data_IF_531228677918
#
_entry.id   IF_531228677918
#
_cell.length_a   1.000
_cell.length_b   1.000
_cell.length_c   1.000
_cell.angle_alpha   90.00
_cell.angle_beta   90.00
_cell.angle_gamma   90.00
#
_symmetry.space_group_name_H-M   'P 1'
#
loop_
_entity.id
_entity.type
_entity.pdbx_description
1 polymer ?
#
# COMPACT_ATOMS: atom_id res chain seq x y z
N UNK A 1 28.52 32.03 -19.15
CA UNK A 1 28.71 32.40 -17.82
C UNK A 1 28.08 30.99 -17.33
N UNK A 2 28.94 30.55 -16.20
CA UNK A 2 28.59 29.05 -15.44
C UNK A 2 27.89 29.75 -14.82
N UNK A 3 26.94 29.06 -14.37
CA UNK A 3 26.17 29.08 -13.34
C UNK A 3 26.83 29.31 -12.19
N UNK A 4 26.88 30.10 -10.89
CA UNK A 4 27.67 30.00 -9.82
C UNK A 4 26.67 28.66 -8.97
N UNK A 5 27.50 27.70 -8.54
CA UNK A 5 26.82 26.62 -7.67
C UNK A 5 26.76 27.50 -6.33
N UNK A 6 25.70 28.27 -6.04
CA UNK A 6 25.68 28.20 -4.86
C UNK A 6 24.42 27.11 -4.17
N UNK A 7 25.68 26.35 -3.52
CA UNK A 7 24.89 25.17 -2.53
C UNK A 7 24.00 25.73 -1.35
N UNK A 8 22.78 26.07 -1.57
CA UNK A 8 21.79 25.62 -0.82
C UNK A 8 22.15 25.80 0.84
N UNK A 9 21.96 25.80 1.84
CA UNK A 9 22.65 26.10 3.47
C UNK A 9 22.32 24.38 3.58
N UNK A 10 21.09 24.09 3.27
CA UNK A 10 20.33 22.63 3.53
C UNK A 10 21.42 21.54 2.69
N UNK A 11 21.91 21.73 1.47
CA UNK A 11 22.67 21.28 0.70
C UNK A 11 24.01 20.90 1.36
N UNK A 12 24.71 21.57 1.93
CA UNK A 12 26.02 21.59 2.72
C UNK A 12 25.96 20.57 4.18
N UNK A 13 24.88 20.78 4.37
CA UNK A 13 23.99 19.97 5.99
C UNK A 13 23.67 18.43 5.32
N UNK A 14 23.52 18.50 3.98
CA UNK A 14 22.87 16.85 3.57
C UNK A 14 24.46 16.12 3.31
N UNK A 15 25.46 17.02 2.89
CA UNK A 15 26.53 16.51 2.25
C UNK A 15 27.64 16.07 3.83
N UNK A 16 27.74 17.04 4.53
CA UNK A 16 28.22 17.31 6.09
C UNK A 16 27.57 15.83 7.07
N UNK A 17 26.34 15.46 6.21
CA UNK A 17 25.39 14.45 7.45
C UNK A 17 25.80 13.26 7.45
N UNK A 18 25.70 13.23 5.77
CA UNK A 18 26.15 11.88 5.08
C UNK A 18 27.84 10.89 5.48
N UNK A 19 28.67 12.50 5.30
CA UNK A 19 29.92 12.11 5.71
C UNK A 19 29.96 11.42 7.18
N UNK A 20 29.11 11.76 7.79
CA UNK A 20 29.28 11.81 9.63
C UNK A 20 29.39 10.27 9.61
N UNK A 21 30.47 10.01 10.28
CA UNK A 21 30.80 8.51 11.31
C UNK A 21 30.82 8.85 12.50
N UNK A 22 30.05 7.97 13.45
CA UNK A 22 29.34 8.52 14.76
C UNK A 22 30.86 7.59 15.57
N UNK A 23 30.97 7.86 16.62
CA UNK A 23 31.87 7.89 17.75
C UNK A 23 31.28 6.58 18.26
N UNK A 24 32.24 5.55 18.83
CA UNK A 24 31.88 4.17 19.32
C UNK A 24 30.90 4.68 20.85
N UNK A 25 31.36 5.30 21.27
CA UNK A 25 30.43 6.37 22.78
C UNK A 25 29.03 5.97 22.23
N UNK A 26 28.97 7.13 21.14
CA UNK A 26 27.36 7.08 20.31
C UNK A 26 26.87 5.80 20.04
N UNK A 27 27.56 5.09 18.99
CA UNK A 27 27.26 3.55 18.46
C UNK A 27 26.68 3.26 19.81
N UNK A 28 27.37 3.46 21.01
CA UNK A 28 26.97 2.12 22.27
C UNK A 28 25.63 3.20 22.91
N UNK A 29 25.50 4.52 22.88
CA UNK A 29 24.53 5.12 23.52
C UNK A 29 23.09 4.60 22.40
N UNK A 30 22.90 4.75 21.04
CA UNK A 30 21.72 4.25 20.39
C UNK A 30 21.52 2.96 20.21
N UNK A 31 22.33 1.89 21.47
CA UNK A 31 21.69 0.85 21.52
C UNK A 31 20.30 0.66 22.22
N UNK A 32 20.16 1.54 22.96
CA UNK A 32 19.11 1.91 24.11
C UNK A 32 18.16 3.03 24.06
N UNK A 33 16.86 3.42 24.00
CA UNK A 33 15.83 4.13 24.08
C UNK A 33 16.20 4.97 24.99
N UNK A 34 16.51 6.57 24.61
CA UNK A 34 15.62 7.18 23.61
C UNK A 34 16.04 7.43 22.10
N UNK A 35 17.29 6.44 21.74
CA UNK A 35 18.47 7.10 20.58
C UNK A 35 18.55 8.05 20.27
N UNK A 36 19.41 8.48 21.27
CA UNK A 36 20.17 9.86 20.75
C UNK A 36 20.30 10.53 19.65
N UNK A 37 19.91 11.78 19.08
CA UNK A 37 20.60 11.72 17.43
C UNK A 37 22.08 12.44 17.98
N UNK A 38 23.29 12.01 17.83
CA UNK A 38 24.23 12.74 17.80
C UNK A 38 24.48 13.99 17.69
N UNK A 39 25.25 14.72 18.07
CA UNK A 39 25.07 16.57 18.21
C UNK A 39 25.24 16.66 16.96
N UNK A 40 26.19 15.92 16.15
CA UNK A 40 26.98 16.83 14.68
C UNK A 40 25.42 16.80 13.89
N UNK A 41 24.54 15.85 13.73
CA UNK A 41 23.48 15.28 13.02
C UNK A 41 22.35 16.53 13.86
N UNK A 42 22.39 16.99 14.64
CA UNK A 42 21.40 17.90 15.26
C UNK A 42 20.88 19.40 14.07
N UNK A 43 22.21 19.72 13.96
CA UNK A 43 21.79 21.14 12.84
C UNK A 43 20.90 20.22 11.46
N UNK A 44 21.24 19.14 10.58
CA UNK A 44 20.97 18.61 9.72
C UNK A 44 19.47 18.36 9.79
N UNK A 45 19.10 17.71 11.00
CA UNK A 45 17.85 17.32 11.42
C UNK A 45 16.89 18.06 12.12
N UNK A 46 17.08 19.19 12.46
CA UNK A 46 16.41 20.49 12.81
C UNK A 46 15.48 21.05 11.29
N UNK A 47 17.11 21.32 10.30
CA UNK A 47 16.60 21.88 8.99
C UNK A 47 16.02 20.95 7.96
N UNK A 48 16.31 20.08 8.13
CA UNK A 48 15.16 18.85 7.55
C UNK A 48 13.77 18.50 7.64
N UNK A 49 13.43 18.75 9.18
CA UNK A 49 12.14 18.29 9.80
C UNK A 49 11.96 20.09 9.61
N UNK A 50 12.19 20.79 9.56
CA UNK A 50 11.08 22.36 9.34
C UNK A 50 11.14 22.27 8.00
N UNK A 51 12.49 22.18 6.83
CA UNK A 51 11.79 21.96 5.13
C UNK A 51 10.71 21.21 4.87
N UNK A 52 10.60 19.73 5.05
CA UNK A 52 9.87 18.94 4.98
C UNK A 52 8.41 19.41 5.54
N UNK A 53 7.94 20.08 6.71
CA UNK A 53 6.74 20.34 6.94
C UNK A 53 6.19 21.61 6.19
N UNK A 54 7.23 22.53 6.08
CA UNK A 54 6.83 23.36 5.20
C UNK A 54 6.18 22.84 3.74
N UNK A 55 7.02 22.09 3.20
CA UNK A 55 6.83 21.08 1.46
C UNK A 55 5.49 20.66 1.90
N UNK A 56 5.08 19.91 2.90
CA UNK A 56 3.89 19.16 3.43
C UNK A 56 2.57 19.96 3.30
N UNK A 57 2.59 21.64 3.48
CA UNK A 57 1.27 21.73 3.22
C UNK A 57 1.21 22.54 1.90
N UNK A 58 2.33 22.51 1.33
CA UNK A 58 2.80 23.35 -0.15
C UNK A 58 3.06 22.56 -1.45
N UNK A 59 2.18 22.25 -2.67
CA UNK A 59 3.08 21.60 -3.37
C UNK A 59 2.60 20.01 -3.78
N UNK A 60 3.16 19.64 -5.26
CA UNK A 60 2.63 18.25 -5.49
C UNK A 60 3.12 17.25 -4.93
N UNK A 61 2.14 16.20 -4.77
CA UNK A 61 2.52 14.99 -4.03
C UNK A 61 2.98 13.74 -4.63
N UNK A 62 4.62 13.47 -5.32
CA UNK A 62 4.70 12.47 -6.09
C UNK A 62 5.22 11.65 -5.18
N UNK A 63 5.22 10.26 -5.46
CA UNK A 63 5.50 9.10 -5.60
C UNK A 63 6.94 9.12 -4.52
N UNK A 64 7.22 8.32 -3.57
CA UNK A 64 8.87 8.54 -3.42
C UNK A 64 9.03 7.18 -2.31
N UNK A 65 9.61 6.97 -2.34
CA UNK A 65 10.58 5.76 -1.19
C UNK A 65 11.45 6.11 -0.33
N UNK A 66 11.35 5.68 0.68
CA UNK A 66 12.80 5.67 1.50
C UNK A 66 13.37 4.71 1.81
N UNK A 67 13.03 2.82 1.50
CA UNK A 67 13.37 2.01 1.98
C UNK A 67 13.03 1.07 0.24
N UNK A 68 13.97 0.19 -0.17
CA UNK A 68 14.42 -0.93 -1.23
C UNK A 68 13.38 -1.82 -1.26
N UNK A 69 12.74 -2.73 -0.43
CA UNK A 69 11.55 -3.23 -0.50
C UNK A 69 10.10 -2.97 -0.35
N UNK A 70 9.80 -1.50 0.13
CA UNK A 70 8.63 -0.89 0.37
C UNK A 70 7.93 -0.96 -1.09
N UNK A 71 7.05 -0.63 -1.02
CA UNK A 71 6.15 -0.28 -2.04
C UNK A 71 6.12 1.59 -1.92
N UNK A 72 6.26 2.27 -3.21
CA UNK A 72 6.65 3.61 -3.01
C UNK A 72 4.76 4.15 -2.45
N UNK A 73 5.09 4.93 -1.93
CA UNK A 73 4.14 6.02 -1.52
C UNK A 73 3.80 7.40 -1.71
N UNK A 74 3.04 8.21 -1.75
CA UNK A 74 2.86 9.31 -1.63
C UNK A 74 3.69 10.17 -0.64
N UNK A 75 4.26 11.24 -1.50
CA UNK A 75 5.06 12.05 -0.11
C UNK A 75 4.55 13.02 0.91
N UNK A 76 2.79 12.69 0.95
CA UNK A 76 2.15 12.93 2.12
C UNK A 76 2.04 12.21 3.35
N UNK A 77 2.27 10.91 2.90
CA UNK A 77 2.26 10.00 3.49
C UNK A 77 3.25 9.55 4.15
N UNK A 78 4.34 9.39 3.51
CA UNK A 78 6.25 9.45 4.07
C UNK A 78 6.67 10.34 4.99
N UNK A 79 6.45 11.39 4.52
CA UNK A 79 7.18 12.75 5.46
C UNK A 79 7.26 12.31 6.50
N UNK A 80 5.69 12.71 6.63
CA UNK A 80 5.42 12.35 8.33
C UNK A 80 6.00 11.60 9.64
N UNK A 81 6.29 10.47 9.01
CA UNK A 81 7.59 9.85 9.83
C UNK A 81 8.45 10.09 10.24
N UNK A 82 9.49 10.67 9.29
CA UNK A 82 10.68 11.57 9.23
C UNK A 82 10.38 12.61 10.11
N UNK A 83 9.57 13.11 10.17
CA UNK A 83 9.54 14.50 10.44
C UNK A 83 9.08 14.39 12.25
N UNK A 84 8.31 13.03 12.20
CA UNK A 84 8.19 12.97 13.85
C UNK A 84 9.01 11.96 14.11
N UNK A 85 9.30 10.78 13.96
CA UNK A 85 10.64 9.33 14.23
C UNK A 85 10.62 10.08 15.77
N UNK A 86 10.17 8.52 16.41
CA UNK A 86 10.43 8.57 17.79
C UNK A 86 11.40 7.28 17.80
N UNK A 87 11.81 7.02 16.86
CA UNK A 87 12.76 5.34 16.83
C UNK A 87 14.56 6.70 16.62
N UNK A 88 14.24 7.70 16.61
CA UNK A 88 15.64 7.87 15.98
C UNK A 88 15.93 8.90 14.92
N UNK A 89 16.69 9.65 14.17
CA UNK A 89 16.66 10.06 12.91
C UNK A 89 17.55 9.48 12.29
N UNK A 90 16.66 8.58 10.91
CA UNK A 90 17.47 8.28 10.03
C UNK A 90 17.85 9.57 8.53
N UNK A 91 19.26 9.56 8.83
CA UNK A 91 19.86 10.46 8.01
C UNK A 91 19.52 10.17 6.22
N UNK A 92 19.66 8.58 6.30
CA UNK A 92 19.24 8.30 4.44
C UNK A 92 17.56 8.66 4.28
N UNK A 93 16.71 8.41 5.56
CA UNK A 93 15.06 8.43 5.24
C UNK A 93 15.24 10.10 4.73
N UNK A 94 16.13 10.72 5.78
CA UNK A 94 15.39 12.12 5.71
C UNK A 94 16.26 12.89 3.85
N UNK A 95 17.02 12.27 3.84
CA UNK A 95 17.88 12.85 2.25
C UNK A 95 16.97 12.14 1.00
N UNK A 96 16.34 11.05 1.42
CA UNK A 96 15.53 10.32 0.03
C UNK A 96 14.08 10.86 0.56
N UNK A 97 13.89 11.80 1.58
CA UNK A 97 12.26 12.29 1.41
C UNK A 97 12.73 13.90 1.08
N UNK A 98 13.80 14.77 1.40
CA UNK A 98 13.88 16.07 0.75
C UNK A 98 14.22 16.10 -0.65
N UNK A 99 14.94 14.90 -1.07
CA UNK A 99 14.93 14.52 -2.85
C UNK A 99 13.51 14.75 -2.79
N UNK A 100 12.35 13.77 -2.57
CA UNK A 100 11.18 13.53 -3.36
C UNK A 100 10.71 14.73 -3.49
N UNK A 101 10.68 15.48 -2.06
CA UNK A 101 9.80 16.70 -1.92
C UNK A 101 10.49 18.17 -2.96
N UNK A 102 11.63 18.18 -3.41
CA UNK A 102 12.42 18.67 -4.38
C UNK A 102 12.82 20.12 -3.69
N UNK A 103 13.57 19.62 -2.65
CA UNK A 103 14.06 20.37 -1.58
C UNK A 103 15.64 20.18 -1.78
N UNK A 104 16.31 19.75 -2.55
CA UNK A 104 17.01 19.08 -2.59
C UNK A 104 17.89 18.96 -3.90
N UNK A 105 17.91 19.09 -5.06
CA UNK A 105 18.36 18.88 -6.14
C UNK A 105 18.97 17.52 -6.14
N UNK A 106 18.71 16.51 -7.76
CA UNK A 106 19.41 15.24 -8.16
C UNK A 106 21.06 15.27 -7.86
N UNK A 107 21.21 16.54 -8.06
CA UNK A 107 22.73 16.47 -7.92
C UNK A 107 23.50 16.65 -7.11
N UNK A 108 23.24 17.20 -5.85
CA UNK A 108 23.18 17.06 -4.08
C UNK A 108 22.89 16.16 -3.73
N UNK A 109 22.14 14.66 -3.94
CA UNK A 109 22.00 13.71 -3.98
C UNK A 109 22.94 12.47 -4.29
N UNK A 110 23.35 12.89 -5.68
CA UNK A 110 24.21 11.67 -6.23
C UNK A 110 25.68 12.49 -5.66
N UNK A 111 26.13 13.46 -5.51
CA UNK A 111 27.31 13.68 -4.67
C UNK A 111 27.21 13.32 -2.74
N UNK A 112 26.25 13.11 -2.77
CA UNK A 112 25.57 12.54 -1.32
C UNK A 112 26.12 10.91 -1.13
N UNK A 113 25.33 10.69 -2.22
CA UNK A 113 25.54 8.85 -2.66
C UNK A 113 27.60 8.82 -3.22
N UNK A 114 27.84 9.42 -3.38
CA UNK A 114 29.86 9.18 -3.98
C UNK A 114 30.40 9.73 -2.51
N UNK A 115 30.12 10.36 -1.94
CA UNK A 115 30.84 10.52 -0.61
C UNK A 115 30.43 9.81 0.74
N UNK A 116 29.27 8.31 0.60
CA UNK A 116 28.91 7.85 1.40
C UNK A 116 29.96 6.52 1.03
N UNK A 117 30.66 6.33 1.98
CA UNK A 117 31.59 5.01 2.09
C UNK A 117 30.40 3.86 2.42
N UNK A 118 29.69 3.88 3.18
CA UNK A 118 28.93 2.88 4.40
C UNK A 118 27.63 3.33 4.32
N UNK A 119 26.90 4.34 4.36
CA UNK A 119 25.84 4.70 5.01
C UNK A 119 24.18 4.80 3.81
N UNK A 120 24.41 4.85 2.54
CA UNK A 120 23.57 5.01 2.35
C UNK A 120 23.42 3.34 1.39
N UNK A 121 22.88 2.49 1.08
CA UNK A 121 22.65 1.61 0.56
C UNK A 121 22.24 2.21 -1.06
N UNK A 122 23.11 1.73 -1.89
CA UNK A 122 23.21 2.48 -3.39
C UNK A 122 21.79 2.23 -4.19
N UNK A 123 21.10 0.94 -4.14
CA UNK A 123 19.80 0.64 -4.87
C UNK A 123 18.93 2.01 -4.21
N UNK A 124 18.73 2.56 -2.92
CA UNK A 124 17.65 3.10 -2.12
C UNK A 124 17.85 4.52 -3.03
N UNK A 125 18.81 4.88 -2.80
CA UNK A 125 19.02 6.09 -3.61
C UNK A 125 18.56 6.53 -4.78
N UNK A 126 18.67 5.25 -5.51
CA UNK A 126 18.97 5.00 -7.41
C UNK A 126 17.58 5.87 -7.06
N UNK A 127 16.66 4.64 -6.55
CA UNK A 127 15.28 4.86 -6.41
C UNK A 127 14.67 5.75 -6.35
N UNK A 128 15.15 6.75 -5.57
CA UNK A 128 14.74 8.03 -5.20
C UNK A 128 14.80 8.87 -5.77
N UNK A 129 16.66 8.61 -6.33
CA UNK A 129 16.60 9.83 -7.97
C UNK A 129 15.90 9.37 -8.74
N UNK A 130 15.02 8.56 -9.38
CA UNK A 130 14.69 8.24 -9.99
C UNK A 130 12.87 8.50 -9.85
N UNK A 131 12.44 7.95 -8.66
CA UNK A 131 11.11 8.85 -8.58
C UNK A 131 10.94 10.50 -8.69
N UNK A 132 12.08 10.77 -8.13
CA UNK A 132 12.41 12.37 -8.30
C UNK A 132 11.98 12.56 -9.47
N UNK A 133 12.96 12.37 -10.63
CA UNK A 133 13.07 13.02 -11.80
C UNK A 133 11.47 12.14 -12.78
N UNK A 134 10.74 10.78 -12.47
CA UNK A 134 9.20 10.93 -12.86
C UNK A 134 8.55 12.07 -11.98
N UNK A 135 8.67 12.47 -10.98
CA UNK A 135 8.01 13.76 -10.55
C UNK A 135 7.92 14.56 -11.14
N UNK A 136 8.99 15.16 -12.65
CA UNK A 136 9.48 16.18 -13.22
C UNK A 136 8.42 15.62 -14.65
N UNK A 137 7.99 14.28 -14.95
CA UNK A 137 7.61 13.79 -16.00
C UNK A 137 8.93 13.55 -17.02
N UNK A 138 10.35 13.84 -16.33
CA UNK A 138 11.44 13.56 -16.83
C UNK A 138 11.62 11.67 -17.08
N UNK A 139 11.15 11.13 -17.66
CA UNK A 139 11.51 9.66 -18.49
C UNK A 139 12.55 9.07 -18.95
N UNK A 140 13.22 10.65 -19.53
CA UNK A 140 14.40 10.29 -20.39
C UNK A 140 15.67 10.34 -19.41
N UNK A 141 15.67 11.53 -18.04
CA UNK A 141 16.48 11.35 -17.19
C UNK A 141 16.37 10.33 -16.25
N UNK A 142 15.39 10.18 -15.87
CA UNK A 142 15.00 8.57 -15.21
C UNK A 142 15.11 7.47 -15.49
N UNK A 143 15.18 7.10 -17.13
CA UNK A 143 15.78 6.04 -17.38
C UNK A 143 17.19 5.73 -17.70
N UNK A 144 18.18 7.04 -18.04
CA UNK A 144 19.24 7.30 -17.78
C UNK A 144 19.90 6.82 -16.10
N UNK A 145 19.24 7.52 -15.12
CA UNK A 145 19.60 7.29 -13.46
C UNK A 145 19.43 5.42 -13.33
N UNK A 146 18.48 5.11 -13.56
CA UNK A 146 18.10 3.54 -13.67
C UNK A 146 19.38 2.64 -14.06
N UNK A 147 20.25 3.22 -15.11
CA UNK A 147 21.08 2.63 -15.44
C UNK A 147 22.41 2.89 -14.57
N UNK A 148 22.29 3.97 -14.20
CA UNK A 148 23.37 4.74 -13.63
C UNK A 148 24.47 3.65 -13.09
N UNK A 149 26.01 3.33 -12.97
CA UNK A 149 26.75 2.70 -12.46
C UNK A 149 27.23 3.20 -10.88
N UNK A 150 27.24 4.54 -11.29
CA UNK A 150 27.44 5.29 -9.87
C UNK A 150 26.08 5.18 -8.55
N UNK A 151 24.87 4.80 -9.48
CA UNK A 151 23.98 4.76 -8.27
C UNK A 151 23.58 3.39 -7.77
N UNK A 152 23.90 2.68 -8.55
CA UNK A 152 23.82 0.70 -7.83
C UNK A 152 24.39 0.05 -8.99
N UNK A 153 24.46 -1.58 -8.12
CA UNK A 153 24.68 -2.94 -8.66
C UNK A 153 24.07 -3.43 -9.28
N UNK A 154 22.47 -2.66 -8.88
CA UNK A 154 21.33 -3.27 -9.35
C UNK A 154 20.24 -2.69 -10.08
N UNK A 155 20.32 -2.16 -11.41
CA UNK A 155 20.07 -1.53 -12.32
C UNK A 155 18.68 -2.06 -12.13
N UNK A 156 17.86 -3.00 -11.95
CA UNK A 156 16.32 -3.77 -12.17
C UNK A 156 15.85 -2.88 -10.92
N UNK A 157 16.51 -2.27 -9.78
CA UNK A 157 15.81 -1.44 -9.09
C UNK A 157 15.35 -0.06 -9.62
N UNK A 158 15.78 0.67 -10.46
CA UNK A 158 15.65 1.78 -10.82
C UNK A 158 14.26 1.46 -12.05
N UNK A 159 14.84 0.70 -12.46
CA UNK A 159 13.99 -0.26 -13.88
C UNK A 159 12.29 -0.52 -13.02
N UNK A 160 12.20 -0.67 -11.92
CA UNK A 160 10.96 -1.25 -11.11
C UNK A 160 10.36 -0.27 -10.77
N UNK A 161 11.05 0.86 -10.50
CA UNK A 161 10.19 2.38 -9.98
C UNK A 161 9.12 2.62 -11.56
N UNK A 162 10.45 2.99 -12.35
CA UNK A 162 9.84 3.24 -13.10
C UNK A 162 8.56 2.25 -13.33
N UNK A 163 8.67 0.79 -13.46
CA UNK A 163 7.78 0.01 -13.53
C UNK A 163 6.29 0.59 -12.96
N UNK A 164 6.66 1.09 -11.75
CA UNK A 164 5.41 1.30 -10.95
C UNK A 164 4.80 2.54 -11.00
N UNK A 165 5.38 3.43 -11.63
CA UNK A 165 5.16 4.84 -12.39
C UNK A 165 4.06 4.50 -13.65
N UNK A 166 4.29 3.60 -14.67
CA UNK A 166 3.60 3.01 -15.55
C UNK A 166 2.34 2.35 -15.12
N UNK A 167 2.62 1.16 -13.97
CA UNK A 167 1.56 0.62 -13.14
C UNK A 167 0.64 1.52 -12.93
N UNK A 168 1.11 2.46 -11.88
CA UNK A 168 -0.07 3.75 -11.24
C UNK A 168 -1.01 4.66 -12.24
N UNK A 169 -0.18 4.67 -13.91
CA UNK A 169 -0.70 5.44 -14.49
C UNK A 169 -1.84 4.84 -15.64
N UNK A 170 -2.05 3.25 -15.25
CA UNK A 170 -2.35 2.09 -16.08
C UNK A 170 -2.17 1.91 -17.31
N UNK A 171 -0.59 2.51 -18.02
CA UNK A 171 0.38 2.23 -18.45
C UNK A 171 0.62 0.72 -18.85
N UNK A 172 -0.09 -0.06 -18.90
CA UNK A 172 0.25 -1.21 -19.50
C UNK A 172 1.34 -1.71 -20.42
N UNK A 173 1.33 -1.14 -22.24
CA UNK A 173 2.02 -1.06 -23.01
C UNK A 173 3.56 -0.91 -22.74
N UNK A 174 3.91 0.32 -22.00
CA UNK A 174 5.20 0.87 -21.39
C UNK A 174 5.67 -0.40 -20.58
N UNK A 175 4.61 -0.59 -19.23
CA UNK A 175 5.10 -1.59 -18.41
C UNK A 175 5.52 -2.88 -18.44
N UNK A 176 4.63 -3.31 -19.80
CA UNK A 176 5.35 -4.76 -20.51
C UNK A 176 6.47 -4.45 -21.23
N UNK A 177 6.83 -3.50 -21.82
CA UNK A 177 8.16 -3.38 -22.64
C UNK A 177 9.18 -3.41 -21.78
N UNK A 178 9.17 -2.54 -20.49
CA UNK A 178 10.70 -2.74 -19.69
C UNK A 178 10.74 -4.21 -18.85
N UNK A 179 9.83 -4.91 -19.37
CA UNK A 179 10.04 -6.72 -18.56
C UNK A 179 11.13 -7.24 -18.64
N UNK A 180 12.20 -6.84 -19.19
CA UNK A 180 13.37 -8.04 -18.94
C UNK A 180 14.33 -7.04 -18.28
N UNK A 181 13.93 -5.68 -18.25
CA UNK A 181 14.89 -4.79 -17.13
C UNK A 181 14.31 -4.96 -15.31
N UNK A 182 13.12 -5.51 -15.57
CA UNK A 182 12.95 -5.71 -14.11
C UNK A 182 13.17 -6.60 -13.45
N UNK A 183 14.50 -7.85 -14.28
CA UNK A 183 14.90 -9.01 -13.41
C UNK A 183 13.66 -9.99 -12.33
N UNK A 184 12.41 -10.34 -13.25
CA UNK A 184 11.03 -10.61 -12.47
C UNK A 184 11.52 -12.38 -11.72
N UNK A 185 12.74 -12.71 -11.52
CA UNK A 185 12.91 -13.49 -10.96
C UNK A 185 13.88 -13.26 -9.19
N UNK A 186 14.12 -12.09 -9.17
CA UNK A 186 14.27 -11.95 -8.21
C UNK A 186 13.24 -10.85 -7.20
N UNK A 187 13.66 -11.00 -6.11
CA UNK A 187 12.14 -10.24 -5.19
C UNK A 187 10.92 -10.50 -5.31
N UNK A 188 10.39 -11.83 -5.97
CA UNK A 188 8.85 -11.93 -6.18
C UNK A 188 8.15 -11.31 -5.68
N UNK A 189 7.68 -11.17 -4.39
CA UNK A 189 6.61 -10.52 -4.03
C UNK A 189 6.82 -8.58 -4.58
N UNK A 190 7.66 -8.08 -4.63
CA UNK A 190 7.74 -6.56 -4.93
C UNK A 190 7.20 -6.74 -6.68
N UNK A 191 7.25 -7.63 -7.50
CA UNK A 191 6.87 -7.46 -9.04
C UNK A 191 5.59 -8.20 -9.42
N UNK A 192 5.32 -9.20 -7.77
CA UNK A 192 3.45 -9.40 -8.15
C UNK A 192 2.96 -7.89 -7.23
N UNK A 193 3.02 -7.27 -6.14
CA UNK A 193 2.82 -6.02 -6.07
C UNK A 193 2.37 -4.73 -7.35
N UNK A 194 3.26 -4.65 -8.20
CA UNK A 194 3.68 -3.98 -9.69
C UNK A 194 2.48 -4.42 -10.02
N UNK A 195 2.70 -5.60 -10.09
CA UNK A 195 1.43 -6.26 -11.15
C UNK A 195 -0.30 -6.19 -10.51
N UNK A 196 0.04 -6.45 -9.45
CA UNK A 196 -1.67 -6.29 -8.66
C UNK A 196 -1.68 -4.77 -9.14
N UNK A 197 -0.87 -3.43 -8.80
CA UNK A 197 -1.11 -2.55 -8.77
C UNK A 197 -1.89 -2.20 -10.28
N UNK A 198 -0.64 -2.67 -11.41
CA UNK A 198 -1.39 -2.24 -12.83
C UNK A 198 -2.55 -3.11 -12.66
N UNK A 199 -2.81 -3.90 -12.75
CA UNK A 199 -4.49 -4.49 -13.12
C UNK A 199 -5.66 -4.07 -12.42
N UNK A 200 -5.09 -3.02 -11.13
CA UNK A 200 -6.11 -2.51 -10.10
C UNK A 200 -6.17 -1.01 -10.56
N UNK A 201 -4.93 -0.80 -11.46
CA UNK A 201 -5.06 0.52 -12.40
C UNK A 201 -5.63 0.79 -13.51
N UNK A 202 -5.44 -0.24 -14.20
CA UNK A 202 -6.29 -0.99 -15.25
C UNK A 202 -7.43 -0.74 -15.59
N UNK A 203 -8.10 -1.40 -14.53
CA UNK A 203 -9.24 -1.77 -13.66
C UNK A 203 -10.43 -0.59 -13.53
N UNK A 204 -9.46 0.37 -13.16
CA UNK A 204 -9.90 1.52 -12.79
C UNK A 204 -10.27 2.56 -13.55
N UNK A 205 -9.32 2.71 -14.81
CA UNK A 205 -9.02 3.87 -15.54
C UNK A 205 -9.66 3.49 -16.83
N UNK A 206 -9.64 2.23 -17.73
CA UNK A 206 -9.98 1.61 -18.56
C UNK A 206 -11.27 0.80 -19.01
N UNK A 207 -11.42 0.12 -17.43
CA UNK A 207 -12.25 -0.84 -17.30
C UNK A 207 -11.84 -2.05 -17.00
N UNK A 208 -13.16 -3.01 -15.99
CA UNK A 208 -12.79 -4.24 -15.70
C UNK A 208 -13.03 -5.36 -17.06
N UNK A 209 -12.64 -5.44 -18.00
CA UNK A 209 -12.56 -5.90 -19.27
C UNK A 209 -11.56 -5.67 -19.45
N UNK A 210 -10.38 -4.87 -19.82
CA UNK A 210 -8.76 -4.45 -20.48
C UNK A 210 -8.42 -5.19 -19.13
N UNK A 211 -8.67 -5.28 -17.56
CA UNK A 211 -8.06 -5.40 -16.83
C UNK A 211 -7.64 -7.00 -16.56
N UNK A 212 -8.85 -7.70 -17.37
CA UNK A 212 -9.24 -9.49 -17.20
C UNK A 212 -8.45 -9.51 -18.73
N UNK A 213 -8.46 -9.22 -19.41
CA UNK A 213 -7.82 -9.04 -20.47
C UNK A 213 -6.15 -9.12 -20.20
N UNK A 214 -5.68 -8.14 -19.77
CA UNK A 214 -4.15 -8.02 -19.09
C UNK A 214 -3.98 -9.12 -18.47
N UNK A 215 -4.86 -9.83 -17.14
CA UNK A 215 -4.51 -10.81 -16.62
C UNK A 215 -3.92 -11.98 -17.77
N UNK A 216 -4.77 -12.16 -18.48
CA UNK A 216 -4.72 -13.08 -19.87
C UNK A 216 -2.83 -13.74 -20.21
N UNK A 217 -2.24 -12.27 -19.78
CA UNK A 217 -0.95 -12.25 -20.27
C UNK A 217 0.08 -13.08 -19.25
N UNK A 218 1.01 -14.42 -19.42
CA UNK A 218 1.65 -14.43 -19.30
C UNK A 218 2.75 -14.38 -18.12
N UNK A 219 3.16 -13.07 -18.36
CA UNK A 219 3.87 -11.97 -17.62
C UNK A 219 3.16 -11.69 -16.13
N UNK A 220 2.01 -10.89 -16.42
CA UNK A 220 1.06 -10.75 -15.12
C UNK A 220 0.82 -11.82 -14.50
N UNK A 221 0.14 -13.42 -15.43
CA UNK A 221 -0.67 -14.08 -14.97
C UNK A 221 -1.88 -13.99 -14.22
N UNK A 222 -2.61 -15.20 -13.56
CA UNK A 222 -3.53 -15.33 -13.19
C UNK A 222 -3.75 -15.43 -11.93
N UNK A 223 -2.66 -16.26 -11.10
CA UNK A 223 -2.33 -16.30 -10.12
C UNK A 223 -1.97 -14.86 -8.86
N UNK A 224 -2.36 -14.66 -8.24
CA UNK A 224 -2.00 -13.92 -6.81
C UNK A 224 -2.59 -14.62 -5.86
N UNK A 225 -1.58 -14.33 -4.56
CA UNK A 225 -1.23 -15.01 -3.15
C UNK A 225 -2.64 -15.09 -2.62
N UNK A 226 -3.97 -14.29 -2.88
CA UNK A 226 -5.04 -14.40 -2.00
C UNK A 226 -5.93 -13.81 -3.44
N UNK A 227 -7.14 -14.50 -3.84
CA UNK A 227 -8.15 -14.57 -4.16
C UNK A 227 -7.98 -14.55 -6.34
N UNK A 228 -6.69 -14.28 -6.46
CA UNK A 228 -5.93 -14.05 -7.83
C UNK A 228 -6.24 -13.32 -8.80
N UNK A 229 -5.52 -12.48 -9.72
CA UNK A 229 -5.55 -11.07 -10.36
C UNK A 229 -6.75 -10.79 -10.79
N UNK A 230 -7.70 -12.27 -11.44
CA UNK A 230 -8.76 -11.56 -11.98
C UNK A 230 -9.95 -11.00 -10.85
N UNK A 231 -9.82 -11.27 -9.62
CA UNK A 231 -10.26 -10.90 -8.66
C UNK A 231 -10.09 -9.43 -8.77
N UNK A 232 -8.45 -9.20 -8.57
CA UNK A 232 -8.48 -7.61 -8.16
C UNK A 232 -8.66 -7.02 -9.92
N UNK A 233 -9.33 -7.60 -10.79
CA UNK A 233 -9.29 -6.87 -12.04
C UNK A 233 -10.97 -6.35 -11.77
N UNK A 234 -11.72 -7.52 -10.94
CA UNK A 234 -12.97 -6.40 -10.88
C UNK A 234 -13.40 -5.95 -9.50
N UNK A 235 -12.13 -5.88 -8.87
CA UNK A 235 -12.71 -4.91 -7.32
C UNK A 235 -13.17 -3.66 -7.87
N UNK A 236 -12.88 -2.84 -8.54
CA UNK A 236 -13.52 -1.38 -9.45
C UNK A 236 -14.68 -1.48 -9.51
N UNK A 237 -15.50 -2.68 -9.66
CA UNK A 237 -16.44 -2.94 -10.61
C UNK A 237 -17.32 -2.75 -8.80
N UNK A 238 -16.60 -3.67 -7.91
CA UNK A 238 -17.39 -3.78 -6.66
C UNK A 238 -17.81 -2.48 -6.41
N UNK A 239 -16.94 -1.36 -6.03
CA UNK A 239 -17.07 -0.11 -5.47
C UNK A 239 -18.11 1.14 -6.53
N UNK A 240 -18.35 0.59 -7.91
CA UNK A 240 -19.08 1.11 -8.82
C UNK A 240 -20.92 0.76 -9.04
N UNK A 241 -20.86 -0.52 -8.40
CA UNK A 241 -21.90 -1.30 -9.11
C UNK A 241 -22.94 -1.74 -7.92
N UNK A 242 -23.98 -1.49 -7.72
CA UNK A 242 -25.07 -1.84 -7.00
C UNK A 242 -25.06 -3.49 -6.83
N UNK A 243 -25.40 -4.37 -5.27
CA UNK A 243 -24.64 -5.48 -5.08
C UNK A 243 -25.70 -6.43 -5.95
N UNK A 244 -26.62 -5.79 -6.18
CA UNK A 244 -28.01 -6.70 -6.95
C UNK A 244 -27.36 -7.02 -8.48
N UNK A 245 -26.98 -5.57 -8.78
CA UNK A 245 -26.68 -5.66 -10.40
C UNK A 245 -25.12 -6.20 -10.66
N UNK A 246 -24.39 -6.29 -9.64
CA UNK A 246 -23.25 -6.76 -9.91
C UNK A 246 -23.19 -8.49 -9.45
N UNK A 247 -23.98 -8.60 -8.13
CA UNK A 247 -24.70 -10.44 -8.53
C UNK A 247 -25.13 -11.19 -9.94
N UNK A 248 -26.22 -10.44 -10.58
CA UNK A 248 -26.43 -10.54 -12.01
C UNK A 248 -25.33 -10.22 -13.07
N UNK A 249 -24.48 -9.21 -13.19
CA UNK A 249 -23.42 -9.53 -13.68
C UNK A 249 -22.54 -11.13 -14.00
N UNK A 250 -22.08 -11.09 -12.48
CA UNK A 250 -21.29 -12.06 -12.41
C UNK A 250 -21.74 -13.41 -12.40
N UNK A 251 -23.30 -13.97 -12.44
CA UNK A 251 -23.65 -15.03 -13.17
C UNK A 251 -24.57 -14.90 -14.13
N UNK A 252 -24.61 -13.78 -14.78
CA UNK A 252 -25.38 -13.66 -16.35
C UNK A 252 -24.40 -13.58 -17.63
N UNK A 253 -23.52 -12.50 -17.13
CA UNK A 253 -22.21 -12.21 -18.34
C UNK A 253 -21.33 -13.47 -18.65
N UNK A 254 -21.49 -14.03 -19.67
CA UNK A 254 -20.70 -15.10 -19.96
C UNK A 254 -19.02 -15.36 -19.99
N UNK A 255 -18.62 -14.54 -20.00
CA UNK A 255 -17.07 -13.91 -19.73
C UNK A 255 -17.03 -13.96 -18.39
N UNK A 256 -17.77 -13.81 -17.54
CA UNK A 256 -17.33 -13.37 -16.02
C UNK A 256 -17.85 -14.86 -15.30
N UNK A 257 -19.27 -15.20 -15.56
CA UNK A 257 -20.27 -16.45 -15.22
C UNK A 257 -19.26 -18.09 -15.60
N UNK A 258 -18.57 -17.89 -16.98
CA UNK A 258 -17.37 -19.01 -17.29
C UNK A 258 -15.79 -18.77 -16.92
N UNK A 259 -15.64 -17.66 -15.96
CA UNK A 259 -14.13 -17.61 -15.65
C UNK A 259 -13.75 -18.20 -14.50
N UNK A 260 -13.28 -19.30 -14.72
CA UNK A 260 -12.25 -20.55 -13.90
C UNK A 260 -11.18 -19.96 -13.38
N UNK A 261 -11.12 -18.74 -13.20
CA UNK A 261 -10.02 -18.21 -12.03
C UNK A 261 -10.44 -17.38 -11.46
N UNK A 262 -12.09 -17.09 -11.28
CA UNK A 262 -12.73 -16.60 -10.14
C UNK A 262 -13.76 -17.45 -9.34
N UNK A 263 -12.83 -18.20 -8.55
CA UNK A 263 -13.53 -19.04 -7.88
C UNK A 263 -14.69 -18.27 -6.97
N UNK A 264 -16.03 -19.11 -6.52
CA UNK A 264 -17.06 -19.05 -6.02
C UNK A 264 -16.36 -18.05 -4.66
N UNK A 265 -15.57 -17.93 -4.10
CA UNK A 265 -15.13 -17.34 -2.33
C UNK A 265 -14.81 -16.39 -3.01
N UNK A 266 -13.81 -15.92 -4.38
CA UNK A 266 -13.67 -14.22 -4.55
C UNK A 266 -15.18 -13.50 -5.17
N UNK A 267 -15.99 -14.53 -5.92
CA UNK A 267 -17.11 -13.60 -6.34
C UNK A 267 -17.98 -13.28 -5.15
N UNK A 268 -18.37 -14.28 -4.41
CA UNK A 268 -19.17 -13.76 -2.58
C UNK A 268 -18.06 -12.59 -2.18
N UNK A 269 -16.55 -12.49 -1.98
CA UNK A 269 -16.56 -11.64 -1.67
C UNK A 269 -16.03 -10.34 -2.50
N UNK A 270 -16.36 -10.12 -3.46
CA UNK A 270 -16.29 -9.04 -4.57
C UNK A 270 -18.37 -8.51 -4.00
N UNK A 271 -18.89 -9.34 -3.47
CA UNK A 271 -20.20 -9.12 -3.24
C UNK A 271 -20.32 -8.20 -2.12
N UNK A 272 -19.61 -8.99 -0.81
CA UNK A 272 -19.37 -8.11 0.28
C UNK A 272 -18.16 -6.70 -0.05
N UNK A 273 -17.90 -6.69 -0.70
CA UNK A 273 -16.41 -5.25 -0.89
C UNK A 273 -17.64 -4.35 -1.58
N UNK A 274 -18.47 -4.48 -2.64
CA UNK A 274 -19.97 -3.84 -3.19
C UNK A 274 -21.08 -3.32 -1.65
N UNK A 275 -21.56 -4.62 -1.07
CA UNK A 275 -21.83 -3.60 -0.02
C UNK A 275 -21.19 -3.09 1.10
N UNK A 276 -19.91 -3.07 1.44
CA UNK A 276 -19.11 -2.51 2.42
C UNK A 276 -19.03 -0.70 1.79
N UNK A 277 -19.13 -0.61 0.24
CA UNK A 277 -19.01 0.35 -0.54
C UNK A 277 -20.25 1.04 -0.55
N UNK A 278 -20.96 0.42 -0.42
CA UNK A 278 -22.63 1.20 -0.37
C UNK A 278 -23.00 1.15 0.80
N UNK A 279 -23.04 0.52 2.24
CA UNK A 279 -23.55 0.68 3.48
C UNK A 279 -22.50 1.72 4.17
N UNK A 280 -23.17 2.33 5.26
CA UNK A 280 -22.37 2.64 6.67
C UNK A 280 -21.74 1.34 7.22
N UNK A 281 -20.58 2.11 8.04
CA UNK A 281 -19.94 1.04 8.55
C UNK A 281 -21.02 1.08 10.18
N UNK A 282 -21.32 -0.10 10.65
CA UNK A 282 -22.25 -0.79 11.67
C UNK A 282 -23.83 0.18 11.56
N UNK A 283 -24.63 -0.43 10.41
CA UNK A 283 -25.57 0.22 9.94
C UNK A 283 -26.75 -0.09 11.20
N UNK A 284 -27.99 0.71 11.75
CA UNK A 284 -28.95 0.29 12.03
C UNK A 284 -30.16 -0.97 11.99
N UNK A 285 -30.55 -0.84 10.58
CA UNK A 285 -30.66 -2.22 9.40
C UNK A 285 -29.52 -3.24 8.79
N UNK A 286 -30.01 -4.38 8.82
CA UNK A 286 -29.27 -4.59 7.49
C UNK A 286 -29.15 -4.14 6.19
N UNK A 287 -28.13 -4.26 5.83
CA UNK A 287 -28.22 -4.06 4.05
C UNK A 287 -29.07 -4.97 3.35
N UNK A 288 -29.98 -4.15 2.00
CA UNK A 288 -30.47 -5.31 1.28
C UNK A 288 -29.36 -6.30 0.84
N UNK A 289 -29.95 -7.74 0.01
CA UNK A 289 -29.11 -8.38 -0.39
C UNK A 289 -27.92 -8.93 0.84
N UNK A 290 -27.77 -8.63 2.04
CA UNK A 290 -27.09 -8.87 2.95
C UNK A 290 -27.26 -10.58 3.28
N UNK A 291 -28.88 -11.06 3.69
CA UNK A 291 -29.15 -12.12 3.74
C UNK A 291 -28.92 -13.23 2.88
N UNK A 292 -28.88 -13.00 1.79
CA UNK A 292 -28.57 -13.66 0.67
C UNK A 292 -27.17 -14.16 0.12
N UNK A 293 -26.41 -13.23 0.79
CA UNK A 293 -25.11 -13.41 0.98
C UNK A 293 -24.37 -14.46 1.90
N UNK A 294 -24.81 -13.92 3.25
CA UNK A 294 -24.19 -14.31 4.17
C UNK A 294 -25.14 -15.96 3.85
N UNK A 295 -26.11 -16.36 3.69
CA UNK A 295 -26.42 -17.93 3.48
C UNK A 295 -25.52 -18.23 2.54
N UNK A 296 -25.05 -17.56 1.75
CA UNK A 296 -24.31 -18.44 0.28
C UNK A 296 -22.62 -18.79 0.93
N UNK A 297 -22.43 -17.89 2.02
CA UNK A 297 -21.06 -17.78 2.60
C UNK A 297 -20.95 -19.05 3.75
N UNK A 298 -21.88 -18.96 4.22
CA UNK A 298 -22.21 -19.83 5.41
C UNK A 298 -22.31 -21.40 4.73
N UNK A 299 -23.54 -21.22 3.86
CA UNK A 299 -23.44 -22.69 2.82
C UNK A 299 -21.84 -23.33 2.13
N UNK A 300 -20.75 -22.92 2.17
CA UNK A 300 -19.38 -23.17 1.92
C UNK A 300 -19.27 -24.23 2.97
N UNK A 301 -19.49 -25.41 2.56
CA UNK A 301 -18.79 -26.56 3.39
C UNK A 301 -17.21 -25.92 4.02
N UNK A 302 -17.27 -26.60 4.91
CA UNK A 302 -16.03 -26.19 5.91
C UNK A 302 -15.10 -26.96 6.05
N UNK A 303 -15.82 -28.09 5.79
CA UNK A 303 -14.68 -29.52 5.89
C UNK A 303 -13.62 -29.99 4.60
N UNK A 304 -14.37 -29.17 3.58
CA UNK A 304 -13.22 -29.42 2.62
C UNK A 304 -11.92 -29.13 2.76
N UNK A 305 -11.47 -27.76 2.93
CA UNK A 305 -10.47 -27.81 3.71
C UNK A 305 -10.22 -26.80 4.48
N UNK A 306 -8.81 -26.62 5.21
CA UNK A 306 -8.44 -25.83 6.41
C UNK A 306 -7.94 -24.43 5.66
N UNK A 307 -7.95 -24.36 4.48
CA UNK A 307 -7.82 -23.13 4.01
C UNK A 307 -9.43 -22.32 3.56
N UNK A 308 -10.01 -23.42 2.61
CA UNK A 308 -11.13 -22.76 2.83
C UNK A 308 -11.94 -22.65 3.90
N UNK A 309 -12.10 -23.14 4.97
CA UNK A 309 -12.60 -23.23 6.20
C UNK A 309 -12.24 -21.71 6.48
N UNK A 310 -11.09 -21.40 6.50
CA UNK A 310 -10.08 -20.28 7.32
C UNK A 310 -10.53 -18.65 6.56
N UNK A 311 -10.67 -19.12 4.91
CA UNK A 311 -11.10 -17.74 3.94
C UNK A 311 -12.45 -17.89 3.99
N UNK A 312 -13.63 -18.78 4.87
CA UNK A 312 -14.71 -18.91 4.94
C UNK A 312 -15.06 -17.66 5.72
N UNK A 313 -14.41 -18.17 7.25
CA UNK A 313 -14.87 -17.69 8.41
C UNK A 313 -13.91 -16.71 8.62
N UNK A 314 -12.97 -15.64 7.82
CA UNK A 314 -12.35 -14.70 7.41
C UNK A 314 -13.47 -13.75 6.73
N UNK A 315 -14.41 -14.22 5.37
CA UNK A 315 -15.20 -13.49 4.56
C UNK A 315 -16.48 -13.17 6.11
N UNK A 316 -17.07 -13.93 6.92
CA UNK A 316 -17.78 -13.89 7.89
C UNK A 316 -17.58 -12.80 8.12
N UNK A 317 -16.28 -12.52 9.07
CA UNK A 317 -15.96 -11.61 9.83
C UNK A 317 -15.81 -10.05 9.06
N UNK A 318 -14.91 -9.82 7.96
CA UNK A 318 -15.19 -9.12 7.19
C UNK A 318 -17.02 -8.90 7.08
N UNK A 319 -17.64 -9.03 6.86
CA UNK A 319 -19.35 -8.70 6.59
C UNK A 319 -19.80 -8.18 8.18
N UNK A 320 -18.74 -8.41 9.02
CA UNK A 320 -19.25 -7.52 10.81
C UNK A 320 -19.72 -6.65 10.32
N UNK A 321 -18.89 -5.20 10.06
CA UNK A 321 -19.25 -4.08 9.67
C UNK A 321 -20.65 -3.74 9.12
N UNK A 322 -21.22 -4.52 8.47
CA UNK A 322 -22.74 -4.48 7.55
C UNK A 322 -23.52 -5.33 8.52
N UNK A 323 -23.35 -5.66 9.56
CA UNK A 323 -24.88 -5.78 9.71
C UNK A 323 -25.43 -5.21 10.96
N UNK A 324 -26.09 -5.06 10.78
CA UNK A 324 -27.41 -4.01 11.35
C UNK A 324 -28.21 -4.84 12.90
N UNK A 325 -28.81 -6.04 12.67
CA UNK A 325 -29.42 -6.76 13.41
C UNK A 325 -28.57 -7.47 14.32
N UNK A 326 -29.35 -8.15 16.00
CA UNK A 326 -28.49 -8.92 16.01
C UNK A 326 -28.51 -10.25 15.71
N UNK A 327 -29.52 -10.56 15.85
CA UNK A 327 -30.22 -11.76 15.27
C UNK A 327 -28.77 -12.43 13.76
N UNK A 328 -29.08 -11.59 12.88
CA UNK A 328 -28.25 -11.54 12.03
C UNK A 328 -26.74 -12.11 12.33
N UNK A 329 -26.47 -11.34 13.11
CA UNK A 329 -25.44 -11.08 14.03
C UNK A 329 -24.67 -12.21 14.75
N UNK A 330 -25.86 -12.66 15.17
CA UNK A 330 -25.87 -14.40 16.12
C UNK A 330 -25.41 -15.37 15.22
N UNK A 331 -26.18 -15.68 13.75
CA UNK A 331 -26.33 -16.27 12.95
C UNK A 331 -24.84 -16.68 12.48
N UNK A 332 -24.18 -15.28 12.20
CA UNK A 332 -22.73 -15.35 11.54
C UNK A 332 -21.24 -16.20 12.86
N UNK A 333 -22.09 -15.45 14.06
CA UNK A 333 -21.07 -15.96 14.86
C UNK A 333 -20.89 -17.38 15.20
N UNK A 334 -22.09 -17.80 15.02
CA UNK A 334 -22.78 -19.57 15.16
C UNK A 334 -21.89 -20.28 13.85
N UNK A 335 -21.82 -19.61 12.67
CA UNK A 335 -21.68 -20.23 11.57
C UNK A 335 -19.77 -20.32 11.34
N UNK A 336 -19.14 -19.56 12.28
CA UNK A 336 -17.69 -19.09 11.89
C UNK A 336 -17.19 -20.65 12.98
N UNK A 337 -16.18 -21.49 12.54
CA UNK A 337 -15.29 -22.22 13.55
C UNK A 337 -14.24 -21.54 13.79
N UNK A 338 -13.19 -21.27 13.63
CA UNK A 338 -12.29 -20.58 13.66
C UNK A 338 -12.48 -19.55 15.51
N UNK A 339 -11.95 -20.31 16.70
CA UNK A 339 -11.83 -19.48 17.76
C UNK A 339 -11.35 -18.14 17.96
N UNK A 340 -10.25 -17.61 17.14
CA UNK A 340 -9.96 -16.17 17.40
C UNK A 340 -10.87 -15.16 16.54
N UNK A 341 -11.45 -15.65 15.66
CA UNK A 341 -12.46 -14.60 15.13
C UNK A 341 -13.66 -14.91 16.22
N UNK A 342 -14.06 -15.95 16.77
CA UNK A 342 -15.23 -15.95 17.96
C UNK A 342 -14.92 -14.72 18.76
N UNK A 343 -13.57 -14.86 19.42
CA UNK A 343 -13.55 -13.69 20.39
C UNK A 343 -13.23 -12.63 20.32
N UNK A 344 -12.63 -12.54 18.78
CA UNK A 344 -13.05 -11.23 18.16
C UNK A 344 -14.25 -10.21 18.03
N UNK A 345 -15.47 -11.00 17.75
CA UNK A 345 -16.92 -10.89 17.45
C UNK A 345 -17.44 -10.81 18.97
N UNK A 346 -16.87 -11.44 19.63
CA UNK A 346 -17.30 -11.44 21.26
C UNK A 346 -17.13 -10.03 21.84
N UNK A 347 -15.80 -9.74 21.50
CA UNK A 347 -15.64 -8.46 22.31
C UNK A 347 -16.21 -7.10 21.55
N UNK A 348 -16.99 -7.14 20.54
CA UNK A 348 -17.10 -5.78 19.48
C UNK A 348 -18.50 -5.04 20.10
N UNK A 349 -18.78 -4.16 20.78
CA UNK A 349 -19.44 -3.03 21.67
C UNK A 349 -21.00 -3.38 21.17
N UNK A 350 -21.56 -3.77 20.01
CA UNK A 350 -22.84 -3.51 19.81
C UNK A 350 -23.56 -4.70 20.87
N UNK A 351 -23.09 -5.57 21.41
CA UNK A 351 -23.95 -6.07 22.44
C UNK A 351 -23.84 -5.44 24.06
N UNK A 352 -22.71 -4.53 23.72
CA UNK A 352 -22.90 -3.42 25.47
C UNK A 352 -23.86 -2.83 25.60
N UNK A 353 -24.31 -2.03 24.60
CA UNK A 353 -25.55 -1.37 24.44
C UNK A 353 -26.87 -1.51 24.64
N UNK A 354 -27.23 -2.61 24.25
CA UNK A 354 -28.43 -3.86 24.33
C UNK A 354 -28.84 -4.10 25.96
N UNK A 355 -27.29 -3.97 27.28
CA UNK A 355 -27.76 -4.46 27.92
C UNK A 355 -27.48 -3.10 28.94
N UNK A 356 -28.41 -2.12 28.91
CA UNK A 356 -28.58 -1.04 29.83
C UNK A 356 -30.43 -1.38 30.10
N UNK A 357 -31.21 -2.36 30.88
CA UNK A 357 -32.12 -2.52 30.76
C UNK A 357 -32.33 -0.78 31.52
N UNK A 358 -33.86 -0.63 30.89
CA UNK A 358 -34.74 0.65 31.40
C UNK A 358 -35.02 0.24 32.80
N UNK A 359 -34.83 1.65 33.31
CA UNK A 359 -35.11 1.61 35.04
C UNK A 359 -36.30 2.65 34.53
N UNK A 360 -37.11 2.22 34.66
CA UNK A 360 -38.59 2.11 34.65
C UNK A 360 -39.60 1.34 35.22
N UNK A 361 -39.53 1.40 36.84
CA UNK A 361 -40.85 0.73 37.58
C UNK A 361 -39.89 1.11 38.86
N UNK A 362 -40.33 1.94 39.63
CA UNK A 362 -41.84 2.96 40.38
C UNK A 362 -42.24 1.59 41.46
N UNK A 363 -41.51 2.03 42.79
CA UNK A 363 -42.41 1.76 44.35
C UNK A 363 -41.87 2.86 44.98
N UNK A 364 -42.39 3.28 45.43
CA UNK A 364 -43.99 3.61 46.23
C UNK A 364 -43.66 3.03 47.83
N UNK A 365 -43.36 4.06 48.97
CA UNK A 365 -43.48 4.65 49.93
C UNK A 365 -42.82 5.58 50.60
#
# INVERSE_FOLDING_TARGET
MSPSDDVSPLDALVIQAIQYVPSEEELALATRPPYPTPAALIPFQDAARTALRARLMQGPDPFCSTRLYESARRFSNSAPSVISDRLGFDVSDAVCMLLAGGLIPVATAERAARASASHLTPGFLQRAIVYRLLADEDLSAASQAATSPNLGTEPWVGWRAIGEHHAARADAPAFLALWPKYESRQQRNWMDDMRRQLVKAVSRVHGWRDALALTRDKRIGTKAHVNGMAFIALQSLATKTAVSELDTLLTTEPELASLDTLDAMARLHLLVDAMRASAPRAPAEDPPYLDAVLSRIIDIDPKISKEQSRRRDWLLMECWPLIGHPATLKRVRAAIRAPSYKRELSALAKDIVAASPDSTEATGI
#
